data_IF_678871811836
#
_entry.id   IF_678871811836
#
_cell.length_a   1.000
_cell.length_b   1.000
_cell.length_c   1.000
_cell.angle_alpha   90.00
_cell.angle_beta   90.00
_cell.angle_gamma   90.00
#
_symmetry.space_group_name_H-M   'P 1'
#
loop_
_entity.id
_entity.type
_entity.pdbx_description
1 polymer ?
#
# COMPACT_ATOMS: atom_id res chain seq x y z
N UNK A 1 1.18 1.13 10.28
CA UNK A 1 2.21 3.11 10.23
C UNK A 1 1.80 2.94 8.89
N UNK A 2 1.35 4.23 8.50
CA UNK A 2 1.43 5.16 7.50
C UNK A 2 2.42 6.29 7.03
N UNK A 3 2.34 6.92 5.63
CA UNK A 3 2.95 8.01 4.98
C UNK A 3 2.50 8.64 4.26
N UNK A 4 1.70 9.78 4.74
CA UNK A 4 0.78 10.88 3.69
C UNK A 4 1.95 11.40 2.40
N UNK A 5 1.40 11.93 1.46
CA UNK A 5 2.11 12.74 0.06
C UNK A 5 2.70 13.43 0.50
N UNK A 6 2.49 14.06 1.21
CA UNK A 6 3.09 15.55 1.87
C UNK A 6 4.76 15.14 3.11
N UNK A 7 4.44 13.59 3.09
CA UNK A 7 5.88 12.90 3.71
C UNK A 7 5.13 12.89 5.46
N UNK A 8 4.44 13.44 5.88
CA UNK A 8 3.53 13.25 7.51
C UNK A 8 3.45 12.00 7.44
N UNK A 9 3.92 11.36 8.76
CA UNK A 9 3.87 10.18 9.94
C UNK A 9 2.37 9.92 9.86
N UNK A 10 1.81 8.95 10.23
CA UNK A 10 0.40 8.29 10.66
C UNK A 10 0.86 7.22 11.65
N UNK A 11 0.30 6.73 12.40
CA UNK A 11 0.85 5.34 13.83
C UNK A 11 -0.05 5.57 14.07
N UNK A 12 -0.03 4.28 14.86
CA UNK A 12 -1.06 3.73 15.88
C UNK A 12 -0.31 3.09 17.08
N UNK A 13 -0.32 3.87 18.41
CA UNK A 13 0.08 2.94 19.38
C UNK A 13 -0.80 1.87 20.39
N UNK A 14 -0.16 1.52 21.35
CA UNK A 14 -0.77 0.21 21.91
C UNK A 14 -2.07 0.03 21.88
N UNK A 15 -2.34 1.11 22.07
CA UNK A 15 -3.68 1.01 22.43
C UNK A 15 -5.22 0.83 21.47
N UNK A 16 -4.54 1.03 20.17
CA UNK A 16 -5.18 1.05 18.86
C UNK A 16 -5.25 2.84 18.81
N UNK A 17 -5.19 3.45 19.26
CA UNK A 17 -5.40 5.06 18.75
C UNK A 17 -4.53 5.46 17.67
N UNK A 18 -5.38 5.99 16.34
CA UNK A 18 -4.15 6.96 15.48
C UNK A 18 -3.50 7.92 16.10
N UNK A 19 -2.59 8.60 15.62
CA UNK A 19 -2.09 10.02 15.70
C UNK A 19 -1.03 9.96 14.19
N UNK A 20 -1.75 11.31 14.30
CA UNK A 20 -0.87 11.86 13.07
C UNK A 20 -0.05 13.39 13.30
N UNK A 21 0.95 13.36 12.54
CA UNK A 21 2.23 14.38 12.55
C UNK A 21 1.33 15.88 12.13
N UNK A 22 1.61 16.62 13.22
CA UNK A 22 0.49 18.10 12.73
C UNK A 22 1.32 18.71 11.79
N UNK A 23 0.36 19.37 10.39
CA UNK A 23 1.27 19.88 9.29
C UNK A 23 2.24 21.48 9.91
N UNK A 24 2.37 21.62 10.90
CA UNK A 24 3.36 22.84 11.42
C UNK A 24 4.58 22.39 12.13
N UNK A 25 4.64 21.14 12.71
CA UNK A 25 5.38 20.71 13.69
C UNK A 25 5.54 19.65 13.56
N UNK A 26 7.15 19.09 12.90
CA UNK A 26 7.44 17.82 12.37
C UNK A 26 7.99 16.68 13.39
N UNK A 27 7.67 17.43 14.58
CA UNK A 27 7.95 16.46 15.76
C UNK A 27 6.84 16.31 16.63
N UNK A 28 5.49 17.15 16.27
CA UNK A 28 4.65 16.86 17.23
C UNK A 28 3.48 15.93 16.45
N UNK A 29 2.88 15.15 17.12
CA UNK A 29 1.27 14.17 17.12
C UNK A 29 0.42 14.57 17.95
N UNK A 30 -0.77 14.96 16.71
CA UNK A 30 -2.27 15.22 16.97
C UNK A 30 -2.61 13.45 16.86
N UNK A 31 -3.77 13.34 18.20
CA UNK A 31 -4.32 12.80 18.23
C UNK A 31 -5.86 12.53 17.31
N UNK A 32 -5.63 11.52 16.36
CA UNK A 32 -6.50 11.68 14.81
C UNK A 32 -7.99 10.66 15.18
N UNK A 33 -7.72 9.51 16.11
CA UNK A 33 -9.33 8.94 16.27
C UNK A 33 -8.56 8.14 17.45
N UNK A 34 -9.29 8.38 18.11
CA UNK A 34 -9.13 8.35 19.73
C UNK A 34 -10.31 6.88 19.87
N UNK A 35 -10.18 5.83 19.16
CA UNK A 35 -10.59 4.40 19.62
C UNK A 35 -10.06 3.36 18.63
N UNK A 36 -9.80 2.21 19.25
CA UNK A 36 -8.95 0.97 18.84
C UNK A 36 -9.13 0.94 17.72
N UNK A 37 -8.25 1.20 16.68
CA UNK A 37 -8.05 1.04 15.32
C UNK A 37 -6.98 -0.09 14.71
N UNK A 38 -7.49 -1.27 14.15
CA UNK A 38 -6.52 -2.78 14.04
C UNK A 38 -5.61 -1.88 12.80
N UNK A 39 -6.15 -1.70 11.41
CA UNK A 39 -5.58 -1.36 10.53
C UNK A 39 -6.30 0.07 9.66
N UNK A 40 -5.38 0.79 9.03
CA UNK A 40 -5.56 2.06 8.55
C UNK A 40 -4.86 2.35 6.75
N UNK A 41 -5.79 3.21 6.08
CA UNK A 41 -5.34 3.26 5.31
C UNK A 41 -5.67 4.89 5.16
N UNK A 42 -4.79 5.77 4.10
CA UNK A 42 -5.52 7.19 3.58
C UNK A 42 -5.58 7.16 2.21
N UNK A 43 -6.68 8.10 1.43
CA UNK A 43 -6.45 7.83 0.57
C UNK A 43 -6.84 9.85 -0.06
N UNK A 44 -5.57 10.64 -0.08
CA UNK A 44 -5.33 11.79 -0.08
C UNK A 44 -5.90 12.41 -0.79
N UNK A 45 -6.37 12.12 -2.51
CA UNK A 45 -6.90 12.07 -3.40
C UNK A 45 -7.85 12.84 -3.12
N UNK A 46 -9.19 12.14 -2.17
CA UNK A 46 -10.16 12.11 -1.71
C UNK A 46 -10.39 12.62 -0.60
N UNK A 47 -9.62 13.02 0.44
CA UNK A 47 -9.65 13.27 1.46
C UNK A 47 -10.62 12.05 2.38
N UNK A 48 -10.23 11.35 2.25
CA UNK A 48 -11.02 9.95 3.26
C UNK A 48 -9.96 9.19 3.56
N UNK A 49 -10.13 8.43 4.73
CA UNK A 49 -9.29 6.92 5.38
C UNK A 49 -10.53 5.85 5.79
N UNK A 50 -10.14 5.16 5.78
CA UNK A 50 -10.56 3.54 5.96
C UNK A 50 -10.17 3.33 7.17
N UNK A 51 -10.45 3.11 8.34
CA UNK A 51 -10.34 2.82 9.17
C UNK A 51 -10.49 0.76 9.80
N UNK A 52 -10.02 -0.15 10.31
CA UNK A 52 -10.61 -1.10 10.24
C UNK A 52 -10.43 -1.56 11.83
N UNK A 53 -11.61 -1.48 12.20
CA UNK A 53 -11.99 -1.26 14.35
C UNK A 53 -12.24 -3.15 14.67
N UNK A 54 -12.10 -3.37 15.64
CA UNK A 54 -12.87 -4.01 16.32
C UNK A 54 -14.01 -4.39 16.13
N UNK A 55 -14.92 -5.66 16.11
CA UNK A 55 -16.40 -5.22 15.68
C UNK A 55 -17.16 -4.94 17.09
N UNK A 56 -16.16 -5.32 18.55
CA UNK A 56 -16.97 -5.19 19.78
C UNK A 56 -16.92 -3.76 19.85
N UNK A 57 -16.08 -2.86 19.44
CA UNK A 57 -15.55 -1.17 19.62
C UNK A 57 -16.28 -0.47 18.80
N UNK A 58 -16.50 -1.19 17.33
CA UNK A 58 -17.58 -0.54 16.43
C UNK A 58 -18.45 -0.52 17.17
N UNK A 59 -19.13 1.21 17.74
CA UNK A 59 -20.63 1.13 17.58
C UNK A 59 -21.54 0.75 16.68
N UNK A 60 -21.92 -0.20 16.45
CA UNK A 60 -22.99 -0.82 15.66
C UNK A 60 -23.93 -0.39 16.73
N UNK A 61 -25.07 0.29 16.18
CA UNK A 61 -26.33 0.82 16.49
C UNK A 61 -27.57 -0.54 16.11
N UNK A 62 -26.91 -2.16 16.22
CA UNK A 62 -28.20 -3.28 16.25
C UNK A 62 -27.36 -3.96 17.43
N UNK A 63 -28.57 -3.76 18.31
CA UNK A 63 -28.70 -4.28 19.41
C UNK A 63 -28.06 -5.55 20.11
N UNK A 64 -27.44 -6.47 19.48
CA UNK A 64 -27.08 -7.56 20.06
C UNK A 64 -25.23 -7.42 19.85
N UNK A 65 -24.50 -7.62 20.75
CA UNK A 65 -23.03 -7.56 20.82
C UNK A 65 -22.65 -9.30 21.32
N UNK A 66 -22.95 -10.09 20.30
CA UNK A 66 -22.57 -11.42 20.06
C UNK A 66 -21.07 -10.76 20.04
N UNK A 67 -20.24 -11.29 20.96
CA UNK A 67 -18.61 -11.14 21.04
C UNK A 67 -17.99 -11.84 20.10
N UNK A 68 -18.08 -11.63 18.66
CA UNK A 68 -17.62 -12.21 17.66
C UNK A 68 -15.93 -11.74 17.52
N UNK A 69 -14.58 -12.58 18.09
CA UNK A 69 -13.83 -11.90 17.70
C UNK A 69 -12.87 -12.20 16.45
N UNK A 70 -14.08 -13.18 15.70
CA UNK A 70 -13.56 -13.37 14.42
C UNK A 70 -14.29 -12.12 13.12
N UNK A 71 -14.11 -11.14 13.55
CA UNK A 71 -15.31 -10.42 12.75
C UNK A 71 -14.30 -9.03 13.17
N UNK A 72 -14.27 -7.89 12.19
CA UNK A 72 -14.17 -6.53 12.27
C UNK A 72 -14.73 -5.97 11.16
N UNK A 73 -15.01 -4.21 11.80
CA UNK A 73 -16.16 -3.50 11.19
C UNK A 73 -14.91 -2.55 10.29
N UNK A 74 -14.96 -2.45 8.62
CA UNK A 74 -14.43 -1.57 8.11
C UNK A 74 -15.11 -0.39 8.07
N UNK A 75 -14.95 1.02 8.63
CA UNK A 75 -15.03 2.08 8.44
C UNK A 75 -14.71 3.73 7.52
N UNK A 76 -15.34 4.04 6.57
CA UNK A 76 -14.60 4.86 5.93
C UNK A 76 -14.74 6.49 5.98
N UNK A 77 -14.58 7.04 6.44
CA UNK A 77 -14.46 8.78 6.91
C UNK A 77 -13.80 9.83 5.98
N UNK A 78 -14.34 10.68 5.91
CA UNK A 78 -13.76 12.09 5.57
C UNK A 78 -12.45 12.55 6.56
N UNK A 79 -11.56 13.09 6.07
CA UNK A 79 -10.82 13.89 6.98
C UNK A 79 -10.18 15.26 5.87
N UNK A 80 -9.88 16.32 6.60
CA UNK A 80 -10.10 17.72 6.26
C UNK A 80 -8.63 18.09 7.64
N UNK A 81 -7.42 19.22 7.23
CA UNK A 81 -6.53 19.56 7.99
C UNK A 81 -5.83 18.55 8.92
N UNK A 82 -6.02 17.68 8.91
CA UNK A 82 -5.98 16.47 9.94
C UNK A 82 -7.42 16.10 11.64
N UNK A 83 -7.98 16.56 10.94
CA UNK A 83 -9.43 16.28 11.47
C UNK A 83 -10.32 15.49 11.01
N UNK A 84 -10.72 14.13 11.28
CA UNK A 84 -11.75 13.01 11.05
C UNK A 84 -13.28 13.81 11.63
N UNK A 85 -13.81 14.16 9.98
CA UNK A 85 -14.68 15.11 9.98
C UNK A 85 -16.37 13.93 9.79
N UNK A 86 -16.52 13.02 8.99
CA UNK A 86 -17.52 12.39 8.36
C UNK A 86 -17.78 11.10 7.88
N UNK A 87 -18.35 10.14 8.81
CA UNK A 87 -18.64 8.89 8.29
C UNK A 87 -19.44 8.49 7.31
N UNK A 88 -18.35 7.83 6.47
CA UNK A 88 -19.42 7.66 4.99
C UNK A 88 -20.21 6.47 4.80
N UNK A 89 -19.54 5.30 5.39
CA UNK A 89 -19.97 4.31 5.57
C UNK A 89 -19.31 3.42 6.24
N UNK A 90 -20.12 2.28 6.49
CA UNK A 90 -19.10 0.79 7.13
C UNK A 90 -19.89 -0.01 6.82
N UNK A 91 -19.18 -1.35 6.92
CA UNK A 91 -19.61 -2.97 6.59
C UNK A 91 -18.97 -3.57 7.36
N UNK A 92 -19.30 -4.49 7.46
CA UNK A 92 -18.97 -5.99 8.57
C UNK A 92 -17.64 -6.71 7.43
N UNK A 93 -17.21 -7.26 8.29
CA UNK A 93 -15.77 -7.98 7.46
C UNK A 93 -15.35 -9.02 8.25
N UNK A 94 -15.04 -10.37 7.79
CA UNK A 94 -14.22 -11.09 8.73
C UNK A 94 -12.62 -10.46 9.01
N UNK A 95 -12.60 -10.56 10.33
CA UNK A 95 -11.56 -10.34 11.05
C UNK A 95 -9.86 -9.61 9.91
N UNK A 96 -9.44 -8.34 10.10
CA UNK A 96 -8.67 -7.87 9.38
C UNK A 96 -7.68 -7.60 10.47
N UNK A 97 -6.31 -7.20 9.88
CA UNK A 97 -5.04 -6.72 10.52
C UNK A 97 -4.43 -5.56 9.74
N UNK A 98 -5.12 -5.87 8.18
CA UNK A 98 -4.00 -4.76 7.48
C UNK A 98 -5.34 -4.16 6.63
N UNK A 99 -5.34 -3.03 5.55
CA UNK A 99 -6.21 -2.32 4.53
C UNK A 99 -5.29 -1.85 3.68
N UNK A 100 -5.42 -1.76 2.87
CA UNK A 100 -4.80 -1.01 1.68
C UNK A 100 -5.53 -0.46 0.59
N UNK A 101 -5.32 1.18 -0.01
CA UNK A 101 -5.94 1.71 -1.56
C UNK A 101 -5.81 0.95 -2.26
N UNK A 102 -6.56 0.75 -3.21
CA UNK A 102 -6.05 0.11 -4.70
C UNK A 102 -7.16 1.10 -5.30
N UNK A 103 -6.00 2.25 -6.27
CA UNK A 103 -7.17 3.43 -6.91
C UNK A 103 -7.96 4.16 -5.52
N UNK A 104 -8.89 4.81 -6.47
CA UNK A 104 -9.75 5.72 -5.49
C UNK A 104 -10.98 4.91 -5.34
N UNK A 105 -10.94 4.03 -5.60
CA UNK A 105 -12.53 2.94 -5.42
C UNK A 105 -12.80 1.19 -4.94
N UNK A 106 -11.06 1.01 -4.51
CA UNK A 106 -11.22 0.05 -3.84
C UNK A 106 -10.14 0.42 -2.94
N UNK A 107 -11.00 -1.21 -1.41
CA UNK A 107 -10.20 -1.43 -0.36
C UNK A 107 -9.74 -2.54 -0.54
N UNK A 108 -8.64 -3.32 -0.17
CA UNK A 108 -8.54 -4.38 0.22
C UNK A 108 -7.77 -4.58 1.69
N UNK A 109 -8.76 -5.41 2.26
CA UNK A 109 -8.45 -5.64 3.34
C UNK A 109 -8.40 -7.39 4.13
N UNK A 110 -7.17 -7.28 4.66
CA UNK A 110 -7.02 -8.81 5.00
C UNK A 110 -6.00 -9.50 6.28
N UNK A 111 -6.05 -10.08 6.30
CA UNK A 111 -5.64 -10.99 7.57
C UNK A 111 -4.52 -12.16 7.37
N UNK A 112 -3.68 -12.48 7.28
CA UNK A 112 -3.14 -13.68 7.43
C UNK A 112 -3.65 -14.93 7.45
N UNK A 113 -3.94 -14.97 8.31
CA UNK A 113 -5.35 -15.95 9.10
C UNK A 113 -6.00 -16.37 8.75
N UNK A 114 -6.90 -15.78 7.71
CA UNK A 114 -8.95 -15.05 6.98
C UNK A 114 -8.19 -14.58 5.40
N UNK A 115 -9.54 -14.83 4.98
CA UNK A 115 -10.03 -14.28 3.83
C UNK A 115 -9.35 -12.60 3.33
N UNK A 116 -8.72 -12.66 2.81
CA UNK A 116 -8.23 -11.06 1.74
C UNK A 116 -10.17 -10.79 1.02
N UNK A 117 -10.46 -9.69 1.10
CA UNK A 117 -11.76 -9.06 0.62
C UNK A 117 -11.50 -7.84 0.05
N UNK A 118 -11.96 -8.29 -1.05
CA UNK A 118 -12.12 -6.83 -1.85
C UNK A 118 -13.12 -5.96 -1.72
N UNK A 119 -12.89 -4.69 -1.57
CA UNK A 119 -14.49 -3.87 -0.94
C UNK A 119 -14.34 -2.69 -1.88
N UNK A 120 -15.79 -2.40 -2.52
CA UNK A 120 -15.83 -1.26 -3.34
C UNK A 120 -16.13 -0.65 -3.12
N UNK A 121 -15.70 0.83 -3.08
CA UNK A 121 -16.78 1.95 -2.44
C UNK A 121 -17.08 3.03 -4.12
N UNK A 122 -18.12 3.12 -3.46
CA UNK A 122 -18.54 4.25 -5.09
C UNK A 122 -19.28 4.82 -4.50
N UNK A 123 -19.82 6.01 -4.85
CA UNK A 123 -20.49 7.00 -4.17
C UNK A 123 -20.76 6.92 -3.00
N UNK A 124 -20.05 6.59 -2.14
CA UNK A 124 -20.24 6.81 -0.30
C UNK A 124 -20.28 5.45 0.32
N UNK A 125 -20.51 4.35 -0.42
CA UNK A 125 -21.01 3.15 -0.57
C UNK A 125 -20.21 2.09 -0.39
N UNK A 126 -19.85 1.05 0.48
CA UNK A 126 -18.87 -0.23 0.64
C UNK A 126 -20.07 -0.84 0.37
N UNK A 127 -19.28 -2.11 -0.94
CA UNK A 127 -19.79 -3.09 -1.09
C UNK A 127 -18.55 -4.26 -1.70
N UNK A 128 -18.68 -5.21 -0.63
CA UNK A 128 -17.73 -6.50 -0.50
C UNK A 128 -17.70 -7.14 -2.30
N UNK A 129 -17.11 -7.16 -3.03
CA UNK A 129 -16.74 -7.78 -4.43
C UNK A 129 -16.38 -9.40 -4.54
N UNK A 130 -15.61 -9.06 -3.77
CA UNK A 130 -14.59 -10.38 -3.79
C UNK A 130 -13.94 -10.85 -2.80
N UNK A 131 -14.22 -12.51 -2.25
CA UNK A 131 -13.09 -12.39 -1.32
C UNK A 131 -12.18 -13.73 -1.52
N UNK A 132 -10.98 -14.01 -1.71
CA UNK A 132 -9.86 -14.75 -2.29
C UNK A 132 -8.57 -14.92 -0.92
N UNK A 133 -8.36 -16.38 -0.93
CA UNK A 133 -7.77 -17.12 0.08
C UNK A 133 -5.90 -16.61 0.12
N UNK A 134 -5.97 -15.80 -1.17
CA UNK A 134 -4.53 -15.26 -1.24
C UNK A 134 -4.07 -14.21 0.18
N UNK A 135 -3.10 -14.07 1.05
CA UNK A 135 -2.47 -13.39 2.11
C UNK A 135 -1.80 -12.25 1.65
N UNK A 136 -1.31 -11.61 2.59
CA UNK A 136 -0.52 -10.47 2.03
C UNK A 136 -0.55 -9.28 1.20
N UNK A 137 -1.48 -8.65 0.89
CA UNK A 137 -1.60 -7.71 -0.30
C UNK A 137 -0.89 -6.47 0.26
N UNK A 138 -0.71 -6.09 -1.67
CA UNK A 138 0.33 -4.82 -1.67
C UNK A 138 -0.16 -3.92 -2.93
N UNK A 139 0.41 -2.60 -2.99
CA UNK A 139 -0.24 -2.21 -4.16
C UNK A 139 0.97 -1.65 -4.65
N UNK A 140 0.86 -1.77 -6.52
CA UNK A 140 1.87 -1.21 -7.25
C UNK A 140 1.03 -0.83 -7.84
N UNK A 141 1.72 0.61 -8.40
CA UNK A 141 1.06 1.29 -9.49
C UNK A 141 -0.75 1.12 -9.18
N UNK A 142 -1.02 0.29 -10.76
CA UNK A 142 -2.83 0.04 -10.77
C UNK A 142 -2.79 -1.05 -10.49
N UNK A 143 -2.36 -2.28 -9.82
CA UNK A 143 -2.18 -3.97 -9.71
C UNK A 143 -2.37 -3.92 -8.57
N UNK A 144 -2.94 -4.98 -7.84
CA UNK A 144 -2.98 -5.62 -6.77
C UNK A 144 -2.25 -6.46 -6.76
N UNK A 145 -1.13 -6.77 -6.15
CA UNK A 145 -0.41 -8.22 -5.43
C UNK A 145 -0.91 -8.86 -4.44
N UNK A 146 -1.72 -10.08 -4.41
CA UNK A 146 -1.50 -10.87 -3.78
C UNK A 146 -0.50 -12.30 -3.55
N UNK A 147 -0.45 -12.47 -2.23
CA UNK A 147 0.34 -13.66 -2.35
C UNK A 147 -0.08 -15.10 -1.43
N UNK A 148 -0.05 -15.62 -2.50
CA UNK A 148 -0.06 -17.46 -1.90
C UNK A 148 1.08 -18.13 -1.17
N UNK A 149 0.64 -19.11 -0.30
CA UNK A 149 1.75 -19.53 0.68
C UNK A 149 1.67 -20.96 0.27
N UNK A 150 1.14 -21.58 -0.84
CA UNK A 150 0.93 -23.24 -1.22
C UNK A 150 0.55 -23.19 -2.54
N UNK A 151 1.32 -22.89 -3.76
CA UNK A 151 3.18 -22.78 -3.47
C UNK A 151 3.23 -21.35 -3.31
N UNK A 152 4.35 -20.59 -2.58
CA UNK A 152 4.68 -19.26 -2.18
C UNK A 152 4.98 -18.91 -3.88
N UNK A 153 3.72 -17.61 -4.01
CA UNK A 153 3.66 -17.10 -5.86
C UNK A 153 2.93 -16.02 -5.40
N UNK A 154 2.63 -15.21 -6.33
CA UNK A 154 2.42 -13.94 -6.55
C UNK A 154 1.58 -13.70 -7.32
N UNK A 155 0.35 -13.36 -7.20
CA UNK A 155 -0.79 -13.08 -8.15
C UNK A 155 -0.80 -11.28 -7.92
N UNK A 156 -0.96 -11.14 -9.76
CA UNK A 156 -0.90 -10.02 -9.91
C UNK A 156 -2.57 -9.82 -10.63
N UNK A 157 -3.28 -8.85 -10.12
CA UNK A 157 -4.53 -8.71 -10.42
C UNK A 157 -4.51 -7.48 -10.95
N UNK A 158 -5.68 -7.23 -12.09
CA UNK A 158 -6.23 -5.91 -12.70
C UNK A 158 -7.90 -6.05 -12.12
N UNK A 159 -7.87 -5.45 -10.91
CA UNK A 159 -9.71 -5.30 -10.63
C UNK A 159 -10.74 -4.45 -11.31
N UNK A 160 -10.50 -3.80 -12.80
CA UNK A 160 -11.37 -3.13 -12.95
C UNK A 160 -11.96 -4.62 -13.76
N UNK A 161 -10.59 -4.95 -14.46
CA UNK A 161 -10.91 -6.14 -15.46
C UNK A 161 -11.66 -7.10 -14.62
N UNK A 162 -11.16 -7.49 -13.12
CA UNK A 162 -11.65 -8.55 -12.46
C UNK A 162 -10.69 -10.09 -13.09
N UNK A 163 -9.41 -9.35 -13.20
CA UNK A 163 -8.86 -10.58 -14.36
C UNK A 163 -7.16 -10.70 -13.63
N UNK A 164 -6.82 -11.94 -12.96
CA UNK A 164 -5.07 -12.05 -12.40
C UNK A 164 -4.56 -12.00 -14.52
N UNK A 165 -3.75 -11.32 -14.07
CA UNK A 165 -3.28 -10.38 -15.47
C UNK A 165 -1.66 -11.52 -15.12
N UNK A 166 -0.94 -11.82 -14.53
CA UNK A 166 0.44 -11.98 -14.16
C UNK A 166 0.61 -13.25 -13.27
N UNK A 167 1.34 -14.10 -12.62
CA UNK A 167 1.50 -14.86 -11.63
C UNK A 167 2.83 -15.47 -11.60
N UNK A 168 3.80 -15.59 -10.66
CA UNK A 168 4.98 -15.69 -10.48
C UNK A 168 5.48 -16.40 -9.33
N UNK A 169 5.96 -17.65 -9.56
CA UNK A 169 6.23 -18.33 -8.51
C UNK A 169 7.91 -17.88 -7.50
N UNK A 170 7.55 -17.59 -6.70
CA UNK A 170 8.60 -17.44 -5.73
C UNK A 170 9.72 -18.38 -5.53
N UNK A 171 10.82 -17.95 -6.18
CA UNK A 171 12.04 -19.52 -5.61
C UNK A 171 11.93 -19.28 -4.34
N UNK A 172 11.37 -20.41 -3.81
CA UNK A 172 11.37 -21.55 -2.86
C UNK A 172 12.52 -21.97 -2.34
N UNK A 173 13.89 -21.62 -1.86
CA UNK A 173 15.37 -22.22 -1.46
C UNK A 173 14.65 -22.60 0.06
N UNK A 174 14.71 -23.81 -0.32
CA UNK A 174 14.65 -25.09 1.23
C UNK A 174 15.84 -23.89 1.94
N UNK A 175 15.31 -23.68 2.97
CA UNK A 175 15.94 -22.90 4.38
C UNK A 175 16.89 -23.96 4.92
N UNK A 176 17.41 -23.33 5.77
CA UNK A 176 19.07 -24.49 6.04
C UNK A 176 18.76 -25.61 6.85
N UNK A 177 17.48 -26.21 7.11
CA UNK A 177 16.95 -27.26 7.87
C UNK A 177 16.26 -28.05 6.84
N UNK A 178 15.86 -27.97 5.57
CA UNK A 178 15.20 -28.42 4.41
C UNK A 178 13.73 -28.03 4.37
N UNK A 179 13.28 -27.45 5.25
CA UNK A 179 12.06 -26.72 5.70
C UNK A 179 11.74 -25.57 4.50
N UNK A 180 10.15 -25.42 4.28
CA UNK A 180 9.69 -24.40 3.20
C UNK A 180 9.68 -22.95 3.39
N UNK A 181 10.80 -21.77 2.85
CA UNK A 181 10.07 -20.89 3.37
C UNK A 181 8.77 -19.98 3.82
N UNK A 182 8.70 -19.63 4.15
CA UNK A 182 7.05 -19.07 4.41
C UNK A 182 6.59 -17.50 4.74
N UNK A 183 6.05 -17.09 3.81
CA UNK A 183 5.84 -15.64 3.45
C UNK A 183 5.58 -14.77 4.76
N UNK A 184 6.36 -13.69 5.16
CA UNK A 184 5.62 -13.10 6.68
C UNK A 184 5.07 -11.79 6.48
N UNK A 185 4.92 -11.32 5.54
CA UNK A 185 4.52 -9.66 4.70
C UNK A 185 5.04 -9.42 3.24
N UNK A 186 3.99 -8.20 3.08
CA UNK A 186 4.64 -7.56 1.81
C UNK A 186 4.28 -5.77 2.14
N UNK A 187 5.00 -5.71 0.82
CA UNK A 187 4.50 -3.74 0.87
C UNK A 187 4.70 -3.22 -0.92
N UNK A 188 4.43 -2.42 -1.55
CA UNK A 188 4.57 -1.75 -2.55
C UNK A 188 4.56 -0.28 -2.68
N UNK A 189 5.22 0.11 -3.77
CA UNK A 189 5.69 1.58 -3.99
C UNK A 189 6.21 1.85 -5.27
N UNK A 190 5.49 2.91 -5.78
CA UNK A 190 5.64 2.98 -7.30
C UNK A 190 5.75 1.36 -8.29
N UNK A 191 6.90 1.20 -8.98
CA UNK A 191 7.14 0.00 -9.59
C UNK A 191 7.82 -0.94 -8.46
N UNK A 192 7.94 -1.19 -6.90
CA UNK A 192 8.52 -2.22 -6.81
C UNK A 192 7.65 -2.83 -5.82
N UNK A 193 7.73 -3.74 -5.59
CA UNK A 193 7.30 -4.36 -3.93
C UNK A 193 8.19 -5.12 -3.43
N UNK A 194 8.05 -4.90 -2.06
CA UNK A 194 9.08 -6.49 -1.24
C UNK A 194 8.07 -7.45 -0.82
N UNK A 195 8.58 -8.34 -0.79
CA UNK A 195 8.02 -9.78 0.03
C UNK A 195 8.99 -10.40 1.13
N UNK A 196 8.47 -9.68 1.77
CA UNK A 196 9.39 -10.71 3.55
C UNK A 196 9.11 -11.93 3.98
N UNK A 197 10.28 -13.13 3.83
CA UNK A 197 10.30 -14.55 4.42
C UNK A 197 10.17 -14.50 5.55
N UNK A 198 9.83 -15.45 6.27
CA UNK A 198 10.28 -16.11 7.61
C UNK A 198 11.70 -16.37 8.17
N UNK A 199 12.57 -16.44 7.25
CA UNK A 199 14.18 -16.14 7.57
C UNK A 199 14.80 -14.74 7.37
N UNK A 200 13.90 -13.96 7.54
CA UNK A 200 14.44 -12.47 7.26
C UNK A 200 15.22 -12.33 6.01
N UNK A 201 14.93 -12.72 5.00
CA UNK A 201 15.38 -12.60 3.77
C UNK A 201 14.18 -11.91 2.85
N UNK A 202 14.26 -10.45 2.07
CA UNK A 202 12.90 -10.39 1.15
C UNK A 202 13.15 -10.35 -0.08
N UNK A 203 12.45 -10.77 -1.05
CA UNK A 203 12.63 -10.90 -2.30
C UNK A 203 12.37 -9.44 -2.82
N UNK A 204 12.31 -8.80 -3.91
CA UNK A 204 12.02 -7.32 -4.42
C UNK A 204 11.84 -7.78 -5.96
N UNK A 205 10.46 -7.29 -6.43
CA UNK A 205 9.88 -7.42 -6.88
C UNK A 205 10.19 -6.14 -8.06
N UNK A 206 10.45 -5.95 -9.35
CA UNK A 206 9.94 -4.67 -10.03
C UNK A 206 8.62 -5.00 -10.95
N UNK A 207 8.03 -4.07 -11.40
CA UNK A 207 6.34 -4.28 -11.79
C UNK A 207 6.19 -3.42 -12.73
N UNK A 208 6.21 -3.91 -14.20
CA UNK A 208 6.23 -2.99 -15.10
C UNK A 208 5.02 -3.49 -16.26
N UNK A 209 4.01 -2.46 -16.49
CA UNK A 209 2.89 -2.38 -17.25
C UNK A 209 2.42 -4.17 -15.80
N UNK A 210 1.56 -4.78 -16.67
CA UNK A 210 0.52 -6.25 -16.15
C UNK A 210 1.66 -6.95 -16.05
N UNK A 211 3.23 -6.98 -15.61
CA UNK A 211 4.04 -8.35 -15.46
C UNK A 211 5.06 -7.91 -14.25
N UNK A 212 5.31 -9.02 -13.60
CA UNK A 212 6.04 -8.66 -12.68
C UNK A 212 7.47 -9.27 -12.88
N UNK A 213 8.52 -9.29 -12.11
CA UNK A 213 10.01 -10.10 -12.38
C UNK A 213 10.60 -9.96 -10.60
N UNK A 214 10.84 -10.84 -10.09
CA UNK A 214 12.34 -10.99 -9.03
C UNK A 214 13.63 -10.74 -9.52
N UNK A 215 13.65 -9.59 -8.49
CA UNK A 215 15.27 -9.20 -8.99
C UNK A 215 15.99 -9.94 -7.88
N UNK A 216 17.58 -10.37 -8.36
CA UNK A 216 18.48 -10.53 -8.14
C UNK A 216 19.80 -9.84 -7.57
N UNK A 217 20.19 -10.14 -6.20
CA UNK A 217 20.11 -11.32 -5.10
C UNK A 217 18.22 -10.57 -4.76
N UNK A 218 18.02 -11.34 -3.91
CA UNK A 218 17.31 -11.16 -2.50
C UNK A 218 18.13 -10.52 -1.45
N UNK A 219 17.25 -9.76 -1.14
CA UNK A 219 18.01 -8.94 0.11
C UNK A 219 18.00 -9.80 1.62
N UNK A 220 18.25 -9.27 2.77
CA UNK A 220 18.40 -9.91 4.06
C UNK A 220 17.51 -8.28 5.04
N UNK A 221 17.07 -8.62 5.27
CA UNK A 221 16.40 -7.52 6.71
C UNK A 221 16.45 -7.92 7.78
N UNK A 222 17.52 -7.01 8.31
CA UNK A 222 17.56 -6.74 9.94
C UNK A 222 16.86 -6.61 10.76
N UNK A 223 16.15 -7.28 10.96
CA UNK A 223 15.07 -7.38 12.26
C UNK A 223 15.56 -7.86 13.59
N UNK A 224 15.63 -6.26 14.49
CA UNK A 224 15.80 -7.05 16.16
C UNK A 224 14.94 -7.66 16.12
N UNK A 225 15.76 -8.97 16.62
CA UNK A 225 14.46 -10.00 17.44
C UNK A 225 14.39 -9.70 19.05
N UNK A 226 13.30 -8.93 19.08
CA UNK A 226 13.33 -9.11 20.64
C UNK A 226 12.33 -10.53 21.20
N UNK A 227 13.39 -10.84 21.99
CA UNK A 227 13.40 -12.25 22.49
C UNK A 227 11.54 -12.18 22.54
N UNK A 228 11.00 -13.04 22.46
CA UNK A 228 9.41 -13.31 23.56
C UNK A 228 10.31 -14.14 24.69
N UNK A 229 10.66 -13.22 25.89
CA UNK A 229 10.61 -13.64 26.87
C UNK A 229 8.79 -14.32 27.33
N UNK A 230 8.94 -15.78 26.99
CA UNK A 230 7.74 -16.76 27.50
C UNK A 230 7.56 -18.33 26.70
N UNK A 231 8.27 -18.79 27.44
CA UNK A 231 8.13 -20.32 26.70
C UNK A 231 7.33 -20.69 26.25
N UNK A 232 6.21 -20.32 25.40
CA UNK A 232 5.09 -20.73 24.60
C UNK A 232 5.34 -21.50 23.22
N UNK A 233 5.96 -22.68 22.96
CA UNK A 233 6.17 -22.73 21.29
C UNK A 233 5.23 -22.73 20.76
N UNK A 234 4.00 -22.17 20.55
CA UNK A 234 3.24 -21.95 19.76
C UNK A 234 3.44 -20.23 18.60
N UNK A 235 4.12 -19.21 19.48
CA UNK A 235 4.84 -18.02 19.40
C UNK A 235 5.32 -18.22 18.25
N UNK A 236 6.06 -18.55 17.83
CA UNK A 236 7.65 -18.93 16.81
C UNK A 236 6.71 -18.98 15.93
N UNK A 237 5.59 -19.31 14.93
CA UNK A 237 4.53 -19.77 13.89
C UNK A 237 3.79 -18.29 13.58
N UNK A 238 4.00 -17.13 14.34
CA UNK A 238 3.73 -16.46 13.81
C UNK A 238 4.19 -15.02 13.86
N UNK A 239 5.37 -14.73 13.76
CA UNK A 239 6.22 -13.74 13.10
C UNK A 239 6.12 -13.29 11.98
N UNK A 240 5.31 -11.98 12.06
CA UNK A 240 4.79 -10.98 10.77
C UNK A 240 5.55 -10.15 10.62
N UNK A 241 6.19 -10.18 9.13
CA UNK A 241 7.44 -9.09 9.05
C UNK A 241 6.75 -8.11 8.46
N UNK A 242 6.98 -6.81 8.80
CA UNK A 242 5.92 -5.95 8.21
C UNK A 242 7.28 -4.93 7.26
N UNK A 243 7.82 -5.63 5.87
CA UNK A 243 8.47 -4.81 5.35
C UNK A 243 8.51 -3.24 4.56
N UNK A 244 8.73 -2.39 4.76
CA UNK A 244 8.78 -1.04 4.48
C UNK A 244 9.56 -0.93 3.36
N UNK A 245 8.97 0.30 2.09
CA UNK A 245 9.25 0.46 0.68
C UNK A 245 9.00 1.49 0.65
N UNK A 246 9.79 2.96 -0.19
CA UNK A 246 9.20 3.76 -0.98
C UNK A 246 10.11 4.10 -2.02
N UNK A 247 9.54 3.80 -2.96
CA UNK A 247 9.65 4.19 -4.59
C UNK A 247 10.39 6.04 -4.59
N UNK A 248 11.78 6.34 -4.80
CA UNK A 248 12.20 7.33 -5.07
C UNK A 248 12.42 7.74 -6.60
N UNK A 249 12.34 6.90 -7.08
CA UNK A 249 12.26 6.69 -9.18
C UNK A 249 11.89 5.66 -9.67
N UNK A 250 11.66 5.17 -10.49
CA UNK A 250 11.60 3.90 -11.35
C UNK A 250 12.85 3.22 -11.63
N UNK A 251 13.73 3.46 -10.87
CA UNK A 251 14.90 2.46 -10.38
C UNK A 251 15.82 1.91 -9.16
N UNK A 252 14.93 2.97 -8.33
CA UNK A 252 15.75 3.25 -7.17
C UNK A 252 14.58 3.18 -5.97
N UNK A 253 14.73 2.16 -5.16
CA UNK A 253 13.94 2.26 -4.24
C UNK A 253 14.36 1.93 -2.78
N UNK A 254 14.14 2.56 -1.39
CA UNK A 254 14.10 2.45 -0.19
C UNK A 254 13.42 1.22 0.52
N UNK A 255 14.46 0.40 0.95
CA UNK A 255 13.65 -0.85 1.71
C UNK A 255 14.05 -0.73 3.19
N UNK A 256 13.19 -1.02 4.45
CA UNK A 256 13.25 -1.71 5.29
C UNK A 256 12.52 -3.03 6.12
N UNK A 257 12.90 -2.79 7.69
CA UNK A 257 11.02 -3.75 8.40
C UNK A 257 11.24 -2.49 8.88
N UNK A 258 9.79 -2.77 9.66
CA UNK A 258 9.17 -2.12 10.69
C UNK A 258 9.86 -3.61 11.99
N UNK A 259 10.94 -2.65 13.40
CA UNK A 259 11.51 -3.43 14.53
C UNK A 259 12.77 -3.61 13.63
N UNK A 260 13.31 -3.54 12.45
CA UNK A 260 14.43 -3.42 12.50
C UNK A 260 15.31 -2.00 12.27
N UNK A 261 16.51 -2.14 12.14
CA UNK A 261 18.06 -1.66 12.35
C UNK A 261 18.70 -0.81 10.99
N UNK A 262 18.41 -0.99 10.40
CA UNK A 262 18.76 -1.03 8.91
C UNK A 262 17.69 -0.84 7.59
N UNK A 263 18.31 0.18 6.70
CA UNK A 263 17.33 0.59 5.42
C UNK A 263 18.45 1.01 4.49
N UNK A 264 18.12 -0.15 3.54
CA UNK A 264 19.01 -0.19 2.07
C UNK A 264 18.28 0.79 1.04
N UNK A 265 19.34 1.22 0.68
CA UNK A 265 18.93 1.90 -0.46
C UNK A 265 19.32 1.26 -1.73
N UNK A 266 18.13 0.57 -2.87
CA UNK A 266 18.66 0.04 -3.47
C UNK A 266 18.11 0.59 -4.84
N UNK A 267 19.32 0.10 -6.29
CA UNK A 267 18.98 0.37 -7.64
C UNK A 267 19.08 -0.86 -8.29
N UNK A 268 18.27 -0.61 -9.12
CA UNK A 268 17.48 -1.49 -10.20
C UNK A 268 18.53 -1.64 -11.41
N UNK A 269 18.53 -2.46 -11.80
CA UNK A 269 19.61 -2.28 -13.15
C UNK A 269 18.59 -3.03 -14.56
N UNK A 270 18.62 -2.94 -15.80
CA UNK A 270 18.03 -3.44 -16.63
C UNK A 270 18.18 -4.88 -16.55
N UNK A 271 19.15 -5.37 -16.40
CA UNK A 271 19.39 -6.84 -16.92
C UNK A 271 18.91 -7.51 -15.27
N UNK A 272 17.44 -6.96 -14.43
CA UNK A 272 17.24 -7.61 -13.32
C UNK A 272 17.85 -7.67 -12.21
N UNK A 273 18.91 -6.98 -12.18
CA UNK A 273 20.14 -7.06 -10.44
C UNK A 273 19.75 -6.05 -10.19
N UNK A 274 19.41 -6.36 -8.66
CA UNK A 274 19.89 -5.13 -7.58
C UNK A 274 21.05 -4.77 -7.17
N UNK A 275 21.49 -3.56 -7.00
CA UNK A 275 22.75 -2.91 -6.67
C UNK A 275 22.35 -2.72 -5.36
N UNK A 276 23.16 -2.91 -4.26
CA UNK A 276 22.65 -2.58 -2.84
C UNK A 276 23.69 -0.75 -3.04
N UNK A 277 23.11 0.75 -3.11
CA UNK A 277 23.85 1.71 -3.26
C UNK A 277 24.34 2.16 -2.19
N UNK A 278 23.54 1.95 -1.01
CA UNK A 278 23.58 2.63 0.56
C UNK A 278 23.22 1.56 1.33
N UNK A 279 23.70 1.64 2.44
CA UNK A 279 23.43 1.07 3.89
C UNK A 279 23.14 2.08 5.09
N UNK A 280 21.94 2.27 5.61
CA UNK A 280 22.32 3.05 7.07
C UNK A 280 21.40 2.53 8.25
N UNK A 281 22.38 2.11 8.49
CA UNK A 281 21.85 1.85 10.24
C UNK A 281 21.37 2.36 11.11
N UNK A 282 20.88 2.41 11.94
CA UNK A 282 20.22 2.91 12.58
C UNK A 282 21.23 3.19 14.37
N UNK A 283 20.95 3.75 15.16
CA UNK A 283 21.81 3.77 16.12
C UNK A 283 21.56 2.43 17.20
N UNK A 284 22.25 2.41 18.52
CA UNK A 284 22.03 1.24 18.94
C UNK A 284 20.54 1.76 20.05
N UNK A 285 19.67 0.85 20.19
CA UNK A 285 18.42 0.97 20.35
C UNK A 285 17.59 1.81 19.71
N UNK A 286 17.76 1.59 18.47
CA UNK A 286 16.88 2.56 17.80
C UNK A 286 16.38 1.51 16.69
N UNK A 287 14.88 1.34 16.32
CA UNK A 287 13.92 0.64 15.99
C UNK A 287 13.53 1.21 14.33
N UNK A 288 13.55 1.12 13.71
CA UNK A 288 12.43 2.10 11.84
C UNK A 288 11.37 1.19 12.49
N UNK A 289 10.34 2.26 12.55
CA UNK A 289 8.77 2.26 12.37
C UNK A 289 8.64 2.75 10.91
N UNK A 290 8.55 3.42 10.23
CA UNK A 290 8.03 3.96 8.80
C UNK A 290 9.35 4.58 8.45
N UNK A 291 9.20 4.36 6.57
CA UNK A 291 9.53 5.00 6.07
C UNK A 291 9.11 6.55 5.14
N UNK A 292 9.80 7.53 4.90
CA UNK A 292 9.61 8.16 3.72
C UNK A 292 10.12 8.23 2.94
N UNK A 293 9.68 9.27 1.47
CA UNK A 293 10.93 9.72 0.56
C UNK A 293 12.37 10.32 1.43
N UNK A 294 12.05 11.50 2.11
CA UNK A 294 13.51 12.21 2.57
C UNK A 294 13.63 11.91 4.26
N UNK A 295 12.80 11.03 4.68
CA UNK A 295 13.07 10.60 6.39
C UNK A 295 12.48 9.41 6.74
N UNK A 296 12.82 8.96 7.76
CA UNK A 296 11.94 8.32 8.49
C UNK A 296 11.68 8.35 9.95
N UNK A 297 10.74 7.58 10.59
CA UNK A 297 10.25 7.85 12.04
C UNK A 297 10.84 6.31 12.51
N UNK A 298 11.85 6.73 13.65
CA UNK A 298 12.33 5.80 14.19
C UNK A 298 12.09 5.61 15.70
N UNK A 299 11.56 4.71 16.28
CA UNK A 299 11.43 4.09 17.82
C UNK A 299 12.65 3.80 18.76
N UNK A 300 12.94 5.02 19.70
CA UNK A 300 14.14 4.39 20.36
C UNK A 300 13.79 4.58 21.67
N UNK A 301 14.32 3.26 22.28
CA UNK A 301 13.71 3.06 23.81
C UNK A 301 15.21 3.48 24.91
N UNK A 302 14.10 4.40 25.64
CA UNK A 302 15.14 5.53 26.52
C UNK A 302 15.84 4.47 27.37
N UNK A 303 16.47 5.09 28.69
CA UNK A 303 16.89 4.63 29.71
C UNK A 303 15.97 4.10 30.71
N UNK A 304 14.90 4.63 30.36
CA UNK A 304 13.35 4.63 31.42
C UNK A 304 13.32 3.52 30.65
N UNK A 305 12.67 3.15 30.11
CA UNK A 305 12.21 2.04 29.28
C UNK A 305 11.27 1.88 28.13
N UNK A 306 10.93 3.59 28.37
CA UNK A 306 10.21 4.02 27.51
C UNK A 306 10.13 3.97 26.37
N UNK A 307 9.14 3.81 25.23
CA UNK A 307 9.61 3.52 23.92
C UNK A 307 8.90 5.23 23.31
N UNK A 308 10.11 6.26 23.10
CA UNK A 308 10.45 7.04 22.36
C UNK A 308 10.39 7.06 21.15
N UNK A 309 9.42 7.93 20.33
CA UNK A 309 9.10 8.04 18.80
C UNK A 309 9.91 9.42 18.66
N UNK A 310 10.71 9.20 17.74
CA UNK A 310 12.03 10.02 16.87
C UNK A 310 11.88 10.24 15.49
N UNK A 311 12.09 11.14 15.35
CA UNK A 311 12.28 11.72 13.87
C UNK A 311 13.67 11.88 13.17
N UNK A 312 14.07 11.56 12.09
CA UNK A 312 15.48 11.49 11.21
C UNK A 312 15.35 11.42 10.46
N UNK A 313 15.80 12.48 9.97
CA UNK A 313 15.93 12.42 8.34
C UNK A 313 17.18 11.90 7.82
N UNK A 314 16.60 11.67 6.26
CA UNK A 314 17.75 10.96 5.50
C UNK A 314 18.23 12.29 4.72
N UNK A 315 19.65 12.30 4.62
CA UNK A 315 20.74 12.72 3.49
C UNK A 315 20.61 11.91 2.50
N UNK A 316 19.44 12.35 1.88
CA UNK A 316 19.39 12.14 0.93
C UNK A 316 20.10 13.50 -0.43
N UNK A 317 21.32 12.80 -1.31
CA UNK A 317 21.77 13.52 -2.38
C UNK A 317 20.61 14.14 -3.02
N UNK A 318 20.28 15.36 -2.55
CA UNK A 318 18.84 15.85 -3.48
C UNK A 318 19.80 15.22 -5.23
N UNK A 319 18.72 14.88 -6.07
CA UNK A 319 18.23 14.48 -7.19
C UNK A 319 18.71 16.23 -7.91
N UNK A 320 19.17 16.93 -8.24
CA UNK A 320 19.78 18.52 -8.72
C UNK A 320 19.04 17.63 -10.19
N UNK A 321 17.85 17.79 -10.53
CA UNK A 321 17.58 18.08 -11.97
C UNK A 321 18.56 19.59 -12.46
N UNK A 322 19.35 18.93 -13.35
CA UNK A 322 20.06 20.26 -14.03
C UNK A 322 18.88 20.68 -15.25
N UNK A 323 17.99 21.70 -14.85
CA UNK A 323 17.77 22.74 -15.82
C UNK A 323 19.23 23.59 -15.91
N UNK A 324 19.18 23.51 -17.05
CA UNK A 324 20.80 24.24 -17.66
C UNK A 324 19.78 25.97 -17.43
N UNK A 325 21.07 26.72 -17.06
CA UNK A 325 21.25 28.07 -17.69
C UNK A 325 22.21 28.42 -16.74
N UNK A 326 23.47 28.68 -18.01
CA UNK A 326 25.47 29.58 -18.06
C UNK A 326 24.72 30.90 -17.65
N UNK A 327 25.25 31.39 -16.78
CA UNK A 327 25.95 32.92 -16.67
C UNK A 327 26.86 33.04 -15.83
N UNK A 328 28.17 33.33 -16.49
CA UNK A 328 29.29 33.76 -15.89
C UNK A 328 29.15 35.15 -15.30
N UNK A 329 29.66 35.51 -13.75
CA UNK A 329 30.46 36.38 -13.72
C UNK A 329 30.12 37.06 -12.18
N UNK A 330 31.36 36.82 -11.55
CA UNK A 330 32.54 37.75 -10.58
C UNK A 330 31.98 38.12 -9.33
N UNK A 331 32.59 38.34 -8.32
CA UNK A 331 32.76 39.17 -7.30
C UNK A 331 32.59 39.96 -6.11
N UNK A 332 32.61 39.75 -5.00
CA UNK A 332 32.82 40.01 -3.55
C UNK A 332 32.05 41.11 -3.19
N UNK A 333 32.04 41.59 -1.92
CA UNK A 333 32.03 42.09 -1.31
C UNK A 333 30.47 42.55 -0.26
N UNK A 334 31.10 41.49 1.37
CA UNK A 334 29.60 42.42 2.24
C UNK A 334 31.06 43.92 2.59
N UNK A 335 30.13 44.66 3.66
CA UNK A 335 29.22 44.37 4.51
C UNK A 335 28.26 45.53 4.73
N UNK A 336 27.20 45.50 5.90
CA UNK A 336 26.49 46.40 6.70
C UNK A 336 25.42 47.52 6.30
N UNK A 337 24.48 47.52 7.33
CA UNK A 337 23.69 48.46 8.21
C UNK A 337 21.93 48.59 7.12
N UNK A 338 21.15 48.28 8.71
CA UNK A 338 19.88 49.32 8.91
C UNK A 338 18.68 49.51 8.62
N UNK A 339 17.43 48.99 8.90
CA UNK A 339 16.52 49.47 9.05
C UNK A 339 15.91 50.69 8.25
N UNK A 340 14.91 50.66 7.36
CA UNK A 340 13.24 51.20 7.65
C UNK A 340 11.92 50.16 6.96
N UNK A 341 11.06 50.65 7.91
CA UNK A 341 9.92 49.81 7.39
C UNK A 341 9.16 50.47 5.96
N UNK A 342 8.22 49.77 5.09
CA UNK A 342 7.34 49.78 3.87
C UNK A 342 6.51 49.34 4.00
N UNK A 343 5.49 49.45 3.80
CA UNK A 343 4.01 48.78 3.79
C UNK A 343 3.69 48.93 2.39
N UNK A 344 3.27 47.74 1.18
CA UNK A 344 2.11 48.10 0.59
C UNK A 344 2.11 46.48 -0.64
N UNK A 345 0.88 46.07 -0.73
CA UNK A 345 0.18 45.50 -1.44
C UNK A 345 0.70 44.60 -3.11
N UNK A 346 -0.17 43.69 -2.24
CA UNK A 346 -0.93 42.90 -3.53
C UNK A 346 -0.66 42.93 -5.16
N UNK A 347 -0.16 42.46 -5.65
CA UNK A 347 -0.36 42.11 -7.23
C UNK A 347 0.22 41.48 -7.90
N UNK A 348 -0.90 39.90 -7.89
CA UNK A 348 -0.19 38.65 -8.29
C UNK A 348 -0.53 38.72 -9.88
N UNK A 349 0.22 38.93 -10.65
CA UNK A 349 0.42 39.70 -12.21
C UNK A 349 -0.52 38.37 -13.12
N UNK A 350 -1.34 39.04 -14.03
CA UNK A 350 -2.52 38.30 -15.23
C UNK A 350 -1.66 37.42 -16.10
N UNK A 351 -0.44 37.19 -15.93
CA UNK A 351 0.39 36.05 -16.49
C UNK A 351 -0.11 34.59 -16.50
N UNK A 352 -0.27 34.11 -15.06
CA UNK A 352 -0.61 32.80 -14.73
C UNK A 352 -2.18 32.33 -15.43
N UNK A 353 -3.14 33.69 -14.78
CA UNK A 353 -4.24 33.46 -15.54
C UNK A 353 -4.68 32.81 -16.74
N UNK A 354 -3.76 33.12 -17.67
CA UNK A 354 -3.47 32.89 -19.41
C UNK A 354 -3.32 31.06 -20.14
N UNK A 355 -2.15 31.62 -18.79
CA UNK A 355 -1.18 29.76 -18.99
C UNK A 355 -2.32 28.78 -18.57
N UNK A 356 -3.35 28.73 -18.00
CA UNK A 356 -4.23 27.52 -17.18
C UNK A 356 -5.21 27.64 -18.16
N UNK A 357 -5.82 28.42 -18.67
CA UNK A 357 -6.85 28.74 -19.85
C UNK A 357 -6.63 27.89 -20.97
N UNK A 358 -5.32 27.63 -21.77
CA UNK A 358 -4.62 27.00 -22.80
C UNK A 358 -4.44 25.33 -22.55
N UNK A 359 -4.61 25.12 -21.20
CA UNK A 359 -4.60 23.46 -20.96
C UNK A 359 -5.18 22.93 -20.99
N UNK A 360 -6.66 23.79 -20.91
CA UNK A 360 -8.25 23.01 -20.92
C UNK A 360 -8.99 22.30 -22.22
N UNK A 361 -8.54 23.75 -23.11
CA UNK A 361 -8.55 23.69 -24.61
C UNK A 361 -7.99 22.51 -25.17
N UNK A 362 -6.94 21.99 -24.81
CA UNK A 362 -5.74 20.59 -25.67
C UNK A 362 -6.76 19.40 -24.97
N UNK A 363 -7.23 18.95 -23.85
CA UNK A 363 -7.84 17.80 -23.10
C UNK A 363 -9.68 17.99 -23.91
N UNK A 364 -10.02 18.61 -24.68
CA UNK A 364 -11.18 18.74 -25.08
C UNK A 364 -11.14 18.23 -27.20
N UNK A 365 -10.34 18.83 -27.35
CA UNK A 365 -10.23 18.05 -28.94
C UNK A 365 -9.77 16.77 -28.88
N UNK A 366 -9.39 15.64 -27.87
CA UNK A 366 -8.86 14.22 -27.99
C UNK A 366 -9.62 13.38 -27.10
N UNK A 367 -10.61 14.16 -26.89
CA UNK A 367 -12.03 13.24 -26.47
C UNK A 367 -13.09 13.39 -27.40
N UNK A 368 -13.25 13.83 -28.73
CA UNK A 368 -13.97 13.86 -29.91
C UNK A 368 -13.82 13.20 -30.76
N UNK A 369 -12.54 12.63 -30.94
CA UNK A 369 -12.39 12.02 -32.24
C UNK A 369 -12.26 10.27 -32.29
N UNK A 370 -13.38 9.87 -31.68
CA UNK A 370 -13.49 8.03 -31.99
C UNK A 370 -14.78 7.77 -31.81
N UNK A 371 -15.54 7.50 -32.99
CA UNK A 371 -16.67 6.57 -33.46
C UNK A 371 -16.31 6.50 -35.09
N UNK A 372 -16.74 4.99 -35.42
CA UNK A 372 -16.11 4.31 -36.48
C UNK A 372 -17.76 3.75 -37.15
N UNK A 373 -18.14 4.72 -37.95
CA UNK A 373 -19.47 3.90 -38.51
C UNK A 373 -18.78 3.29 -39.87
N UNK A 374 -18.86 2.46 -39.97
CA UNK A 374 -19.47 1.57 -42.01
C UNK A 374 -18.66 1.20 -42.25
N UNK A 375 -19.04 0.16 -43.03
CA UNK A 375 -18.30 -0.52 -43.72
C UNK A 375 -16.83 -0.68 -44.60
N UNK A 376 -16.67 -2.36 -44.38
CA UNK A 376 -15.71 -2.77 -45.76
C UNK A 376 -16.25 -4.52 -45.61
N UNK A 377 -16.37 -5.04 -46.73
CA UNK A 377 -16.35 -6.34 -47.01
C UNK A 377 -15.11 -6.64 -47.49
N UNK A 378 -14.72 -7.70 -46.87
CA UNK A 378 -14.11 -9.17 -47.89
C UNK A 378 -13.21 -9.70 -46.91
N UNK A 379 -13.47 -11.56 -47.10
CA UNK A 379 -13.67 -12.72 -47.17
C UNK A 379 -12.01 -12.94 -46.44
N UNK A 380 -12.66 -13.47 -45.30
CA UNK A 380 -12.13 -15.08 -44.80
C UNK A 380 -10.80 -15.72 -45.82
N UNK A 381 -9.93 -16.53 -44.53
CA UNK A 381 -9.57 -17.86 -43.96
C UNK A 381 -8.61 -18.04 -42.78
N UNK A 382 -9.15 -19.03 -42.24
CA UNK A 382 -8.02 -20.24 -40.97
C UNK A 382 -7.80 -19.22 -39.91
N UNK A 383 -8.62 -20.07 -38.94
CA UNK A 383 -7.80 -19.75 -37.11
C UNK A 383 -8.99 -20.69 -36.79
N UNK A 384 -8.90 -22.03 -36.17
CA UNK A 384 -9.78 -22.86 -35.70
C UNK A 384 -9.93 -22.43 -34.25
N UNK A 385 -11.56 -22.41 -33.69
CA UNK A 385 -12.06 -22.37 -32.62
C UNK A 385 -12.56 -23.41 -32.11
N UNK A 386 -12.14 -24.44 -30.72
CA UNK A 386 -12.75 -25.36 -30.20
C UNK A 386 -14.17 -24.56 -29.73
N UNK A 387 -15.28 -25.43 -30.04
CA UNK A 387 -16.47 -25.05 -29.67
C UNK A 387 -16.79 -25.80 -28.38
N UNK A 388 -16.80 -25.55 -27.28
CA UNK A 388 -17.64 -26.47 -26.02
C UNK A 388 -19.25 -26.37 -26.41
N UNK A 389 -19.89 -27.39 -26.50
CA UNK A 389 -21.01 -28.11 -26.87
C UNK A 389 -21.90 -27.70 -25.66
N UNK A 390 -23.21 -27.73 -26.25
CA UNK A 390 -23.50 -27.37 -24.42
C UNK A 390 -24.90 -28.34 -24.11
N UNK A 391 -24.00 -29.42 -24.35
CA UNK A 391 -24.90 -30.96 -23.26
C UNK A 391 -24.44 -31.12 -22.12
N UNK A 392 -23.96 -30.07 -21.53
CA UNK A 392 -23.86 -29.78 -19.73
C UNK A 392 -24.67 -29.62 -19.03
N UNK A 393 -25.64 -28.43 -19.91
CA UNK A 393 -26.39 -27.66 -19.38
C UNK A 393 -28.19 -27.94 -19.03
N UNK A 394 -27.80 -29.89 -20.09
CA UNK A 394 -29.51 -30.27 -19.77
C UNK A 394 -29.11 -30.84 -18.41
N UNK A 395 -28.23 -31.34 -18.18
CA UNK A 395 -27.81 -32.74 -17.07
C UNK A 395 -28.44 -31.90 -15.57
N UNK A 396 -27.57 -30.67 -15.76
CA UNK A 396 -27.84 -30.13 -14.54
C UNK A 396 -29.41 -29.70 -14.01
N UNK A 397 -30.05 -29.58 -15.16
CA UNK A 397 -31.63 -28.99 -14.81
C UNK A 397 -32.63 -30.51 -14.67
N UNK A 398 -31.97 -31.52 -14.77
CA UNK A 398 -32.50 -33.16 -14.78
C UNK A 398 -32.67 -33.20 -13.34
N UNK A 399 -31.49 -33.08 -12.68
CA UNK A 399 -30.58 -33.30 -11.31
C UNK A 399 -31.67 -32.47 -10.38
N UNK A 400 -31.90 -31.06 -11.00
CA UNK A 400 -32.82 -29.82 -9.80
C UNK A 400 -33.99 -30.47 -9.85
N UNK A 401 -34.47 -31.15 -10.81
CA UNK A 401 -35.79 -30.90 -10.97
C UNK A 401 -36.19 -32.53 -10.09
N UNK A 402 -35.25 -33.77 -9.83
CA UNK A 402 -35.35 -34.66 -9.51
C UNK A 402 -35.01 -34.52 -8.00
N UNK A 403 -34.38 -33.56 -7.50
CA UNK A 403 -34.26 -32.76 -6.27
C UNK A 403 -35.76 -33.19 -5.30
N UNK A 404 -36.23 -31.59 -6.20
CA UNK A 404 -37.25 -30.87 -6.05
C UNK A 404 -38.31 -32.20 -5.82
N UNK A 405 -38.61 -33.18 -6.82
CA UNK A 405 -39.56 -33.83 -6.67
C UNK A 405 -39.37 -35.25 -5.29
N UNK A 406 -38.22 -35.26 -4.99
CA UNK A 406 -37.99 -36.12 -3.95
C UNK A 406 -37.94 -35.20 -2.38
N UNK A 407 -37.77 -33.77 -2.69
CA UNK A 407 -38.35 -33.46 -1.31
C UNK A 407 -39.69 -32.73 -1.24
N UNK A 408 -40.41 -33.06 -2.27
CA UNK A 408 -41.85 -32.66 -2.35
C UNK A 408 -42.75 -34.18 -1.74
N UNK A 409 -41.76 -35.42 -1.47
CA UNK A 409 -42.88 -36.46 -1.61
C UNK A 409 -42.34 -37.20 -0.11
N UNK A 410 -41.64 -35.95 0.78
CA UNK A 410 -41.45 -36.38 2.08
C UNK A 410 -41.96 -35.62 2.67
#
# INVERSE_FOLDING_TARGET
>A
MSVLNDGRFVFTDEKGNLYMESKGDKNSFSLFYGSKALAHAFNEEMGIVALVCPHNDAVLESLHINNDSSRSVLKVYRFDDDNLTELLDEVEIPLASSVLWLKPAYLVVSNPDNLTSIIKFLKGKLKVVVRDRDIYPFVSLKLLGLLSNEPPSVHLWDVDRNKKVDSLTLKNTRGRRGKRKLLRGSCGSGNFAVIANDDGTADVLYIVGNSARVLSPSISLSITRQNPCDESGALAESMRIDPLCVALSSSTVLVGASGGNEILKLKYKKDGSLKIEDIKKLGNGEELAAISKNRCLIRRIDEDNEKKMVFTAFPLPTIRTTSSANVEDSEAGAPDTSATEGHLDTNLTESTKRKRRRRNRKEKYILEGQTPNGSDKRKITNGSYSIYTPRIAIGMLLVSVLIALYLRRR
#
